data_IF_320113189437
#
_entry.id   IF_320113189437
#
_cell.length_a   1.000
_cell.length_b   1.000
_cell.length_c   1.000
_cell.angle_alpha   90.00
_cell.angle_beta   90.00
_cell.angle_gamma   90.00
#
_symmetry.space_group_name_H-M   'P 1'
#
loop_
_entity.id
_entity.type
_entity.pdbx_description
1 polymer ?
#
# COMPACT_ATOMS: atom_id res chain seq x y z
N UNK A 1 10.67 -1.42 -37.15
CA UNK A 1 9.59 -0.12 -37.13
C UNK A 1 8.31 -0.07 -35.83
N UNK A 2 8.64 0.31 -34.59
CA UNK A 2 7.76 0.47 -33.58
C UNK A 2 6.13 0.56 -34.40
N UNK A 3 5.43 0.12 -34.56
CA UNK A 3 3.63 0.28 -34.44
C UNK A 3 3.45 1.35 -33.90
N UNK A 4 3.10 3.15 -34.26
CA UNK A 4 2.98 3.97 -34.00
C UNK A 4 1.87 3.52 -33.21
N UNK A 5 0.82 3.45 -32.22
CA UNK A 5 -0.42 3.19 -31.20
C UNK A 5 -0.69 4.39 -31.29
N UNK A 6 -2.00 4.78 -31.82
CA UNK A 6 -3.23 5.88 -31.12
C UNK A 6 -3.31 6.07 -29.87
N UNK A 7 -4.01 7.21 -29.40
CA UNK A 7 -4.02 7.76 -28.43
C UNK A 7 -5.16 6.79 -28.13
N UNK A 8 -6.43 6.29 -28.70
CA UNK A 8 -7.32 5.68 -28.22
C UNK A 8 -6.97 3.84 -28.09
N UNK A 9 -5.89 3.47 -29.03
CA UNK A 9 -5.47 2.35 -28.81
C UNK A 9 -4.60 2.04 -27.07
N UNK A 10 -3.77 3.43 -26.81
CA UNK A 10 -3.19 3.38 -25.48
C UNK A 10 -4.33 3.16 -24.25
N UNK A 11 -5.84 4.14 -24.22
CA UNK A 11 -6.24 3.84 -23.41
C UNK A 11 -7.24 2.57 -23.62
N UNK A 12 -7.22 2.14 -24.57
CA UNK A 12 -7.79 0.34 -24.33
C UNK A 12 -6.89 -0.61 -23.58
N UNK A 13 -5.47 -0.47 -23.94
CA UNK A 13 -4.43 -1.14 -22.95
C UNK A 13 -4.11 -0.96 -21.54
N UNK A 14 -4.77 0.61 -21.17
CA UNK A 14 -4.43 1.02 -19.69
C UNK A 14 -6.18 0.23 -19.16
N UNK A 15 -6.93 0.35 -19.99
CA UNK A 15 -8.52 -0.27 -18.89
C UNK A 15 -8.12 -1.80 -19.05
N UNK A 16 -7.79 -2.02 -20.16
CA UNK A 16 -7.33 -3.50 -20.09
C UNK A 16 -6.35 -3.92 -19.00
N UNK A 17 -5.41 -3.22 -18.91
CA UNK A 17 -4.44 -3.23 -17.61
C UNK A 17 -5.08 -3.40 -16.16
N UNK A 18 -6.30 -2.46 -16.25
CA UNK A 18 -6.89 -2.18 -14.86
C UNK A 18 -7.69 -3.30 -14.65
N UNK A 19 -8.61 -3.82 -15.50
CA UNK A 19 -8.97 -5.27 -15.27
C UNK A 19 -8.40 -6.19 -15.02
N UNK A 20 -7.02 -6.45 -15.52
CA UNK A 20 -5.94 -7.44 -15.48
C UNK A 20 -5.51 -7.21 -14.15
N UNK A 21 -5.64 -8.87 -13.00
CA UNK A 21 -4.88 -8.57 -11.79
C UNK A 21 -3.60 -8.66 -11.79
N UNK A 22 -2.82 -8.04 -12.69
CA UNK A 22 -1.25 -8.51 -13.10
C UNK A 22 -0.55 -7.45 -12.73
N UNK A 23 0.27 -7.39 -12.29
CA UNK A 23 1.70 -6.55 -12.62
C UNK A 23 1.71 -5.86 -13.72
N UNK A 24 2.01 -4.36 -13.75
CA UNK A 24 2.84 -3.72 -14.77
C UNK A 24 3.53 -4.55 -15.54
N UNK A 25 4.87 -5.01 -15.34
CA UNK A 25 5.91 -5.56 -15.75
C UNK A 25 5.48 -6.64 -16.34
N UNK A 26 4.57 -7.61 -16.25
CA UNK A 26 4.24 -9.03 -16.82
C UNK A 26 3.47 -8.45 -17.65
N UNK A 27 2.33 -7.30 -17.62
CA UNK A 27 1.41 -6.80 -18.89
C UNK A 27 2.23 -5.92 -20.21
N UNK A 28 3.52 -5.20 -19.91
CA UNK A 28 4.24 -4.76 -20.80
C UNK A 28 4.93 -5.56 -21.34
N UNK A 29 5.38 -7.00 -20.71
CA UNK A 29 6.19 -7.99 -21.50
C UNK A 29 5.11 -8.73 -22.74
N UNK A 30 4.07 -8.90 -22.36
CA UNK A 30 2.65 -9.56 -22.94
C UNK A 30 2.40 -8.98 -24.02
N UNK A 31 2.44 -7.65 -23.79
CA UNK A 31 1.72 -6.73 -24.80
C UNK A 31 3.15 -5.88 -25.58
N UNK A 32 4.21 -6.32 -25.80
CA UNK A 32 5.01 -5.90 -26.57
C UNK A 32 5.54 -4.35 -26.19
N UNK A 33 5.21 -4.36 -25.15
CA UNK A 33 5.66 -2.73 -24.70
C UNK A 33 6.66 -2.65 -23.54
N UNK A 34 7.10 -1.30 -24.14
CA UNK A 34 8.54 -1.17 -22.63
C UNK A 34 7.91 -0.39 -21.62
N UNK A 35 8.54 -0.51 -20.54
CA UNK A 35 7.93 -0.41 -18.68
C UNK A 35 8.03 1.07 -18.60
N UNK A 36 9.02 1.83 -19.50
CA UNK A 36 9.23 3.36 -19.85
C UNK A 36 8.37 4.32 -20.37
N UNK A 37 7.85 3.21 -22.14
CA UNK A 37 6.87 3.89 -22.66
C UNK A 37 5.33 3.84 -22.35
N UNK A 38 5.37 2.98 -21.28
CA UNK A 38 4.08 2.41 -20.70
C UNK A 38 4.03 3.96 -19.78
N UNK A 39 4.98 4.08 -18.64
CA UNK A 39 4.42 5.69 -17.92
C UNK A 39 4.64 6.56 -18.84
N UNK A 40 5.43 6.92 -19.86
CA UNK A 40 5.53 8.00 -20.50
C UNK A 40 4.32 7.92 -21.01
N UNK A 41 3.54 7.74 -21.60
CA UNK A 41 1.95 7.34 -22.43
C UNK A 41 0.95 7.72 -21.67
N UNK A 42 1.17 6.99 -20.21
CA UNK A 42 0.18 7.58 -19.08
C UNK A 42 0.02 8.61 -18.77
N UNK A 43 1.51 9.30 -18.13
CA UNK A 43 1.34 10.82 -17.88
C UNK A 43 0.94 11.67 -19.09
N UNK A 44 1.30 11.59 -20.50
CA UNK A 44 0.78 12.10 -21.38
C UNK A 44 -0.64 12.08 -21.50
N UNK A 45 -0.90 11.17 -21.40
CA UNK A 45 -2.75 11.26 -21.42
C UNK A 45 -3.44 11.96 -20.17
N UNK A 46 -3.14 11.41 -18.79
CA UNK A 46 -3.34 11.87 -17.83
C UNK A 46 -3.18 13.67 -18.13
N UNK A 47 -1.95 14.21 -18.72
CA UNK A 47 -1.98 15.54 -18.91
C UNK A 47 -2.96 16.28 -19.63
N UNK A 48 -3.16 15.78 -20.79
CA UNK A 48 -4.23 15.87 -21.88
C UNK A 48 -5.82 15.98 -21.34
N UNK A 49 -5.99 14.91 -20.38
CA UNK A 49 -7.11 14.90 -19.68
C UNK A 49 -7.39 15.92 -18.91
N UNK A 50 -6.18 16.46 -18.51
CA UNK A 50 -6.53 17.74 -17.34
C UNK A 50 -5.97 19.25 -17.64
N UNK A 51 -5.66 19.17 -18.93
CA UNK A 51 -6.02 20.29 -20.14
C UNK A 51 -7.07 20.56 -20.51
N UNK A 52 -8.16 20.10 -20.22
CA UNK A 52 -9.06 20.99 -20.34
C UNK A 52 -9.87 21.21 -18.72
N UNK A 53 -8.68 21.44 -18.05
CA UNK A 53 -8.81 22.05 -16.81
C UNK A 53 -7.70 23.02 -16.19
N UNK A 54 -7.10 23.59 -17.04
CA UNK A 54 -6.16 25.02 -16.84
C UNK A 54 -6.44 25.89 -15.32
N UNK A 55 -6.62 25.05 -14.83
CA UNK A 55 -6.72 25.63 -12.95
C UNK A 55 -5.99 25.02 -12.15
N UNK A 56 -5.49 25.29 -11.27
CA UNK A 56 -4.54 24.53 -10.46
C UNK A 56 -5.54 23.03 -9.90
N UNK A 57 -4.88 22.06 -10.29
CA UNK A 57 -5.40 20.67 -9.45
C UNK A 57 -4.46 20.39 -8.25
N UNK A 58 -5.46 20.63 -7.27
CA UNK A 58 -5.03 20.17 -5.93
C UNK A 58 -4.34 18.55 -6.22
N UNK A 59 -3.41 18.44 -5.98
CA UNK A 59 -2.79 17.40 -5.75
C UNK A 59 -3.58 17.11 -4.47
N UNK A 60 -4.81 16.48 -4.59
CA UNK A 60 -5.18 15.52 -3.57
C UNK A 60 -3.38 14.67 -3.49
N UNK A 61 -2.68 15.31 -2.49
CA UNK A 61 -1.88 13.86 -1.34
C UNK A 61 -2.00 12.68 -1.34
N UNK A 62 -2.50 11.89 -2.62
CA UNK A 62 -2.79 10.55 -2.22
C UNK A 62 -1.50 9.83 -1.24
N UNK A 63 -1.44 10.49 0.17
CA UNK A 63 -0.80 10.15 1.30
C UNK A 63 -0.73 8.63 0.61
N UNK A 64 -0.03 8.02 0.23
CA UNK A 64 0.85 6.73 0.27
C UNK A 64 1.41 6.74 1.75
N UNK A 65 -0.11 6.54 3.03
CA UNK A 65 0.46 6.30 4.02
C UNK A 65 1.06 4.44 4.13
N UNK A 66 2.37 4.76 3.38
CA UNK A 66 3.38 3.86 3.98
C UNK A 66 2.21 4.03 5.25
N UNK A 67 1.69 3.10 5.61
CA UNK A 67 1.25 3.11 7.45
C UNK A 67 2.55 2.52 7.79
N UNK A 68 3.19 3.68 8.31
CA UNK A 68 4.42 4.02 9.10
C UNK A 68 3.47 3.37 9.96
N UNK A 69 2.96 1.89 10.64
CA UNK A 69 3.29 1.56 12.19
C UNK A 69 4.49 1.85 12.87
N UNK A 70 3.90 3.06 13.26
CA UNK A 70 5.10 3.13 14.45
C UNK A 70 5.05 1.91 15.19
N UNK A 71 6.07 1.10 15.49
CA UNK A 71 6.41 0.39 16.42
C UNK A 71 6.02 0.37 17.58
N UNK A 72 5.04 0.89 18.37
CA UNK A 72 4.96 1.18 19.76
C UNK A 72 5.98 0.65 19.93
N UNK A 73 7.05 1.02 20.97
CA UNK A 73 7.81 -0.19 21.58
C UNK A 73 6.34 -1.06 22.92
N UNK A 74 6.52 -1.80 22.71
CA UNK A 74 5.20 -2.56 23.65
C UNK A 74 6.05 -2.70 25.03
N UNK A 75 5.85 -1.79 25.65
CA UNK A 75 6.59 -1.91 27.39
C UNK A 75 5.94 -2.79 27.34
N UNK A 76 6.55 -4.20 27.47
CA UNK A 76 5.76 -5.37 28.19
C UNK A 76 6.40 -4.81 29.79
N UNK A 77 5.53 -5.79 30.67
CA UNK A 77 5.09 -5.89 31.75
C UNK A 77 5.70 -7.06 32.75
N UNK A 78 7.03 -7.22 33.47
CA UNK A 78 7.05 -8.33 34.39
C UNK A 78 6.89 -8.74 35.41
N UNK A 79 6.11 -9.95 35.34
CA UNK A 79 5.12 -10.29 36.86
C UNK A 79 6.17 -11.79 37.69
N UNK A 80 6.59 -11.39 38.80
CA UNK A 80 7.26 -12.08 39.58
C UNK A 80 6.75 -12.85 40.00
N UNK A 81 6.20 -14.03 39.97
CA UNK A 81 5.31 -15.04 41.15
C UNK A 81 6.45 -16.06 41.41
N UNK A 82 6.98 -16.48 42.91
CA UNK A 82 8.22 -17.34 43.59
C UNK A 82 9.36 -17.02 42.18
N UNK A 83 9.87 -18.32 42.13
CA UNK A 83 10.68 -18.48 41.27
C UNK A 83 10.48 -18.16 39.33
N UNK A 84 9.20 -17.78 39.42
CA UNK A 84 8.50 -17.76 38.26
C UNK A 84 9.09 -16.07 37.51
N UNK A 85 9.48 -15.81 36.41
CA UNK A 85 9.28 -14.26 35.68
C UNK A 85 8.70 -14.93 33.97
N UNK A 86 7.15 -13.62 34.23
CA UNK A 86 6.17 -13.48 33.09
C UNK A 86 6.42 -12.42 32.65
N UNK A 87 6.64 -12.84 31.38
CA UNK A 87 6.57 -11.18 30.18
C UNK A 87 5.39 -11.16 29.78
N UNK A 88 4.80 -9.74 30.36
CA UNK A 88 3.11 -9.74 29.34
C UNK A 88 3.44 -8.30 28.87
N UNK A 89 2.83 -8.87 27.64
CA UNK A 89 2.89 -7.37 26.59
C UNK A 89 1.31 -6.49 27.26
N UNK A 90 1.99 -5.11 26.67
CA UNK A 90 1.06 -3.99 26.57
C UNK A 90 -0.11 -4.22 26.36
N UNK A 91 -1.83 -3.93 26.91
CA UNK A 91 -3.14 -4.25 26.39
C UNK A 91 -3.15 -5.60 26.20
N UNK A 92 -2.51 -6.15 27.43
CA UNK A 92 -3.62 -7.85 28.11
C UNK A 92 -4.79 -6.41 29.22
N UNK A 93 -5.51 -7.30 29.05
CA UNK A 93 -6.83 -6.99 29.79
C UNK A 93 -6.61 -7.16 31.54
N UNK A 94 -7.02 -6.24 32.13
CA UNK A 94 -6.92 -5.81 33.90
C UNK A 94 -7.57 -6.97 34.37
N UNK A 95 -8.94 -7.69 33.88
CA UNK A 95 -9.37 -8.54 34.31
C UNK A 95 -8.68 -10.02 34.56
N UNK A 96 -8.36 -10.14 33.31
CA UNK A 96 -7.18 -11.59 32.83
C UNK A 96 -6.05 -11.62 33.64
N UNK A 97 -5.34 -10.52 34.03
CA UNK A 97 -4.36 -10.13 35.31
C UNK A 97 -4.75 -10.68 36.41
N UNK A 98 -6.39 -10.67 36.78
CA UNK A 98 -6.61 -10.06 38.04
C UNK A 98 -6.82 -11.80 38.49
N UNK A 99 -7.41 -12.27 37.21
CA UNK A 99 -7.65 -13.90 37.70
C UNK A 99 -6.74 -14.25 37.53
N UNK A 100 -5.53 -14.43 36.73
CA UNK A 100 -4.13 -15.38 36.35
C UNK A 100 -3.44 -14.87 38.01
N UNK A 101 -3.13 -13.92 38.20
CA UNK A 101 -2.59 -13.48 39.78
C UNK A 101 -3.69 -14.46 40.70
N UNK A 102 -4.46 -14.35 40.74
CA UNK A 102 -5.30 -14.86 41.80
C UNK A 102 -5.22 -16.74 41.41
N UNK A 103 -5.14 -17.10 40.41
CA UNK A 103 -4.79 -18.28 40.14
C UNK A 103 -3.46 -18.86 40.50
N UNK A 104 -2.73 -17.71 40.37
CA UNK A 104 -1.06 -18.68 41.05
C UNK A 104 -0.53 -18.02 42.20
N UNK A 105 -1.48 -16.89 42.92
CA UNK A 105 -1.64 -17.17 44.96
C UNK A 105 -1.80 -18.67 45.83
#
# INVERSE_FOLDING_TARGET
>A
MAKRRSNQEWQALFQQYESSNMTQRVFCEQHGLSLSTFFAKRRQLQTVAQSATVGFVRAEVVEKTTKYQAQIATANMTLLVNDVELNIPQGTPAAYLAELIGALS
#
